data_IF_673469837766
#
_entry.id   IF_673469837766
#
_cell.length_a   1.000
_cell.length_b   1.000
_cell.length_c   1.000
_cell.angle_alpha   90.00
_cell.angle_beta   90.00
_cell.angle_gamma   90.00
#
_symmetry.space_group_name_H-M   'P 1'
#
loop_
_entity.id
_entity.type
_entity.pdbx_description
1 polymer ?
#
# COMPACT_ATOMS: atom_id res chain seq x y z
N UNK A 1 -13.58 -12.74 7.65
CA UNK A 1 -14.28 -11.78 7.43
C UNK A 1 -12.73 -10.76 7.24
N UNK A 2 -11.42 -10.95 7.04
CA UNK A 2 -10.65 -9.84 7.28
C UNK A 2 -10.10 -9.32 6.10
N UNK A 3 -10.60 -9.57 4.74
CA UNK A 3 -10.13 -9.50 3.24
C UNK A 3 -9.82 -7.56 2.94
N UNK A 4 -8.92 -7.38 3.11
CA UNK A 4 -8.93 -5.87 2.70
C UNK A 4 -9.03 -5.43 1.07
N UNK A 5 -10.03 -4.00 1.25
CA UNK A 5 -10.47 -3.90 -0.17
C UNK A 5 -10.48 -2.44 -0.32
N UNK A 6 -10.06 -2.06 -1.58
CA UNK A 6 -9.31 -0.62 -1.47
C UNK A 6 -10.86 0.19 -2.20
N UNK A 7 -11.08 1.08 -2.03
CA UNK A 7 -12.51 2.10 -2.77
C UNK A 7 -11.65 3.54 -2.83
N UNK A 8 -11.48 3.87 -3.82
CA UNK A 8 -11.50 5.34 -4.46
C UNK A 8 -11.97 6.25 -3.59
N UNK A 9 -11.43 7.46 -2.99
CA UNK A 9 -11.58 8.49 -2.10
C UNK A 9 -13.16 9.89 -2.68
N UNK A 10 -14.19 9.08 -3.11
CA UNK A 10 -15.05 10.22 -3.87
C UNK A 10 -16.46 10.24 -3.02
N UNK A 11 -16.89 11.30 -3.13
CA UNK A 11 -17.88 11.42 -2.35
C UNK A 11 -19.01 10.64 -2.10
N UNK A 12 -19.41 10.03 -3.61
CA UNK A 12 -20.14 9.13 -3.39
C UNK A 12 -19.91 7.80 -2.60
N UNK A 13 -18.67 7.16 -2.71
CA UNK A 13 -18.28 6.24 -1.98
C UNK A 13 -18.49 6.32 -0.80
N UNK A 14 -17.90 7.54 0.03
CA UNK A 14 -17.71 8.06 1.39
C UNK A 14 -19.01 8.06 2.08
N UNK A 15 -20.30 8.26 1.05
CA UNK A 15 -21.30 8.55 1.48
C UNK A 15 -21.87 7.48 2.08
N UNK A 16 -21.63 6.34 1.21
CA UNK A 16 -21.50 4.20 1.69
C UNK A 16 -21.08 4.15 2.72
N UNK A 17 -19.74 4.49 2.52
CA UNK A 17 -18.85 4.08 3.99
C UNK A 17 -19.55 5.14 5.53
N UNK A 18 -20.05 6.26 5.26
CA UNK A 18 -20.36 6.67 6.29
C UNK A 18 -21.81 5.72 7.15
N UNK A 19 -22.35 5.04 6.05
CA UNK A 19 -23.51 4.33 6.76
C UNK A 19 -22.82 3.11 7.48
N UNK A 20 -22.07 2.72 7.18
CA UNK A 20 -21.55 1.35 7.42
C UNK A 20 -20.24 1.71 8.73
N UNK A 21 -19.43 2.88 8.48
CA UNK A 21 -18.55 3.10 9.69
C UNK A 21 -18.27 2.34 10.63
N UNK A 22 -19.40 1.78 11.48
CA UNK A 22 -19.10 1.23 12.18
C UNK A 22 -18.89 -0.54 12.65
N UNK A 23 -19.01 -1.37 11.50
CA UNK A 23 -18.93 -2.44 11.16
C UNK A 23 -17.22 -2.83 9.94
N UNK A 24 -16.69 -1.23 9.79
CA UNK A 24 -15.48 -1.29 9.06
C UNK A 24 -14.81 -0.69 9.49
N UNK A 25 -13.28 -0.95 9.26
CA UNK A 25 -11.68 -0.34 9.42
C UNK A 25 -11.30 0.40 8.20
N UNK A 26 -11.38 1.89 7.98
CA UNK A 26 -10.74 3.10 7.17
C UNK A 26 -9.24 3.18 7.74
N UNK A 27 -8.57 2.55 6.72
CA UNK A 27 -7.39 2.78 6.34
C UNK A 27 -6.86 3.97 5.49
N UNK A 28 -6.24 4.94 5.23
CA UNK A 28 -5.28 5.29 4.15
C UNK A 28 -4.40 4.55 3.41
N UNK A 29 -4.64 4.06 2.23
CA UNK A 29 -3.21 3.29 1.61
C UNK A 29 -2.37 4.75 0.84
N UNK A 30 -0.89 4.23 1.69
CA UNK A 30 -0.07 4.85 1.40
C UNK A 30 0.92 3.84 0.94
N UNK A 31 1.73 4.55 -0.16
CA UNK A 31 3.16 4.27 -0.94
C UNK A 31 4.05 4.74 -0.63
N UNK A 32 5.37 4.55 0.08
CA UNK A 32 6.33 5.01 0.73
C UNK A 32 7.20 5.02 -0.47
N UNK A 33 7.03 3.74 -1.56
CA UNK A 33 7.78 3.61 -2.84
C UNK A 33 7.70 4.09 -3.96
N UNK A 34 6.55 4.50 -3.95
CA UNK A 34 5.42 4.92 -5.05
C UNK A 34 4.58 4.04 -5.38
N UNK A 35 4.05 3.97 -6.60
CA UNK A 35 3.07 3.19 -7.37
C UNK A 35 3.46 2.30 -8.23
N UNK A 36 3.76 1.00 -7.98
CA UNK A 36 4.04 -0.30 -8.73
C UNK A 36 4.30 -0.05 -10.34
N UNK A 37 5.55 -0.03 -10.55
CA UNK A 37 5.25 -0.56 -12.01
C UNK A 37 4.92 -1.79 -12.63
N UNK A 38 4.41 -2.14 -13.99
CA UNK A 38 4.44 -3.07 -14.72
C UNK A 38 4.83 -4.55 -14.03
N UNK A 39 6.32 -4.25 -14.07
CA UNK A 39 7.51 -5.34 -13.57
C UNK A 39 7.40 -5.91 -12.33
N UNK A 40 6.41 -4.98 -11.21
CA UNK A 40 6.54 -5.35 -9.75
C UNK A 40 5.37 -5.48 -9.28
N UNK A 41 4.26 -5.79 -10.02
CA UNK A 41 2.49 -6.21 -9.69
C UNK A 41 2.76 -7.80 -9.33
N UNK A 42 3.50 -8.62 -9.69
CA UNK A 42 4.02 -9.78 -8.83
C UNK A 42 4.20 -9.93 -7.44
N UNK A 43 5.01 -9.21 -7.25
CA UNK A 43 5.57 -8.95 -5.54
C UNK A 43 5.12 -7.93 -5.07
N UNK A 44 3.90 -7.44 -4.99
CA UNK A 44 3.37 -6.18 -4.40
C UNK A 44 2.50 -6.98 -3.36
N UNK A 45 2.43 -6.13 -2.31
CA UNK A 45 1.04 -6.53 -0.92
C UNK A 45 0.89 -5.64 -0.40
N UNK A 46 -0.06 -6.27 0.52
CA UNK A 46 -0.64 -4.28 0.98
C UNK A 46 -0.15 -5.32 2.38
N UNK A 47 0.13 -4.53 3.67
CA UNK A 47 0.60 -4.73 4.95
C UNK A 47 -0.34 -4.46 6.01
N UNK A 48 -0.64 -4.79 7.25
CA UNK A 48 -1.08 -4.43 7.99
C UNK A 48 -1.58 -3.03 8.50
N UNK A 49 -0.53 -2.32 8.30
CA UNK A 49 -0.75 -0.69 8.66
C UNK A 49 -1.39 -0.01 7.59
N UNK A 50 -1.82 -0.54 6.59
CA UNK A 50 -2.22 -0.14 4.94
C UNK A 50 -1.10 0.67 4.11
N UNK A 51 -0.01 -0.07 4.18
CA UNK A 51 1.01 0.56 3.11
C UNK A 51 1.40 -0.56 1.96
N UNK A 52 1.28 -0.10 0.92
CA UNK A 52 1.47 -0.73 -0.06
C UNK A 52 3.06 -0.88 -0.28
N UNK A 53 3.52 -2.33 -0.36
CA UNK A 53 4.78 -2.71 -0.62
C UNK A 53 4.97 -3.08 -1.41
N UNK A 54 6.23 -3.06 -2.38
CA UNK A 54 6.88 -3.64 -3.48
C UNK A 54 8.03 -4.94 -2.70
N UNK A 55 7.86 -5.94 -2.90
CA UNK A 55 8.86 -6.70 -2.51
C UNK A 55 9.81 -6.49 -3.31
N UNK A 56 10.71 -5.42 -3.31
CA UNK A 56 12.43 -5.84 -4.06
C UNK A 56 12.86 -6.95 -3.50
N UNK A 57 13.26 -7.47 -4.61
CA UNK A 57 14.39 -8.58 -3.84
C UNK A 57 15.67 -7.26 -3.44
N UNK A 58 16.00 -8.07 -2.59
CA UNK A 58 17.27 -6.52 -2.39
C UNK A 58 18.42 -7.57 -3.24
N UNK A 59 18.25 -6.01 -4.03
CA UNK A 59 19.53 -5.99 -5.09
C UNK A 59 20.57 -5.73 -4.05
N UNK A 60 22.09 -6.03 -4.36
CA UNK A 60 23.19 -5.68 -3.86
C UNK A 60 23.01 -4.21 -3.68
N UNK A 61 23.36 -3.46 -2.23
CA UNK A 61 23.44 -1.97 -1.56
C UNK A 61 25.07 -1.72 -2.84
N UNK A 62 24.67 -1.28 -3.34
CA UNK A 62 25.98 -0.59 -4.17
C UNK A 62 27.29 -0.35 -3.02
N UNK A 63 27.89 -0.69 -2.87
CA UNK A 63 28.48 -0.17 -2.00
C UNK A 63 28.81 0.91 -1.76
N UNK A 64 29.17 1.70 -0.94
CA UNK A 64 29.12 3.31 -0.41
C UNK A 64 30.68 3.01 -0.54
N UNK A 65 30.89 3.93 -0.95
CA UNK A 65 32.58 3.91 -1.00
C UNK A 65 32.77 5.03 0.28
N UNK A 66 33.55 4.38 1.16
CA UNK A 66 34.11 5.00 2.67
C UNK A 66 35.14 5.59 2.08
N UNK A 67 35.26 6.71 1.82
CA UNK A 67 35.87 7.88 1.58
C UNK A 67 37.09 7.68 2.88
N UNK A 68 38.09 7.31 2.73
CA UNK A 68 39.42 7.32 3.95
C UNK A 68 39.97 8.57 4.39
#
# INVERSE_FOLDING_TARGET
>A
AHTPVIHKNTPAVNSQLKFVKHLVRIEPLKTPSGFPAEQDMGDTYINSKGELIVRRLLHPVEPKAIES
#
